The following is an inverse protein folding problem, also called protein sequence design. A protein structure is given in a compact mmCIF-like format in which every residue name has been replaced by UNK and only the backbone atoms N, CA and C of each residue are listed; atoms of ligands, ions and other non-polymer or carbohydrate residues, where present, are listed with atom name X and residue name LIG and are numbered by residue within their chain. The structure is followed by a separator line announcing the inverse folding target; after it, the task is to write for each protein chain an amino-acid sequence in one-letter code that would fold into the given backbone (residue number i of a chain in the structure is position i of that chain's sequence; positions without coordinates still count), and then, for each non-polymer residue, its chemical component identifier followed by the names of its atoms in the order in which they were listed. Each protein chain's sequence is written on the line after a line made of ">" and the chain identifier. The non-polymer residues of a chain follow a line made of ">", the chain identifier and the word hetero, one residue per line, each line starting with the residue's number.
data_IF_504133234350
#
_entry.id   IF_504133234350
#
_cell.length_a   1.000
_cell.length_b   1.000
_cell.length_c   1.000
_cell.angle_alpha   90.00
_cell.angle_beta   90.00
_cell.angle_gamma   90.00
#
_symmetry.space_group_name_H-M   'P 1'
#
loop_
_entity.id
_entity.type
_entity.pdbx_description
1 polymer ?
#
# COMPACT_ATOMS: atom_id res chain seq x y z
N UNK A 1 -2.25 8.22 5.22
CA UNK A 1 -1.40 7.30 4.95
C UNK A 1 -0.99 7.28 3.46
N UNK A 2 0.37 7.54 3.15
CA UNK A 2 0.59 7.33 1.96
C UNK A 2 1.44 6.12 1.31
N UNK A 3 0.56 5.81 0.67
CA UNK A 3 0.48 3.63 -0.02
C UNK A 3 1.93 3.79 -0.79
N UNK A 4 2.43 4.65 -1.27
CA UNK A 4 3.60 4.66 -1.84
C UNK A 4 5.26 4.31 -0.55
N UNK A 5 4.79 5.31 0.33
CA UNK A 5 5.30 5.34 1.05
C UNK A 5 5.79 3.54 2.04
N UNK A 6 4.56 3.47 2.49
CA UNK A 6 4.45 2.29 3.03
C UNK A 6 4.95 1.22 2.47
N UNK A 7 4.30 0.93 0.66
CA UNK A 7 5.04 -0.36 0.06
C UNK A 7 6.63 -0.01 0.29
N UNK A 8 7.25 1.17 0.32
CA UNK A 8 8.73 1.33 -0.31
C UNK A 8 9.42 0.89 1.69
N UNK A 9 9.20 1.56 2.87
CA UNK A 9 9.13 1.00 4.02
C UNK A 9 9.23 -0.37 3.97
N UNK A 10 8.20 -1.38 3.48
CA UNK A 10 8.50 -2.29 3.58
C UNK A 10 9.19 -3.32 2.50
N UNK A 11 9.84 -2.58 1.93
CA UNK A 11 11.15 -3.32 1.11
C UNK A 11 10.18 -4.20 -0.22
N UNK A 12 9.42 -4.38 -0.22
CA UNK A 12 8.54 -5.06 -1.60
C UNK A 12 8.32 -4.44 -3.05
N UNK A 13 8.42 -5.34 -3.55
CA UNK A 13 8.49 -4.80 -5.12
C UNK A 13 6.62 -4.20 -5.32
N UNK A 14 6.02 -3.69 -6.21
CA UNK A 14 4.49 -3.52 -6.54
C UNK A 14 3.71 -5.20 -6.50
N UNK A 15 4.99 -5.97 -7.19
CA UNK A 15 4.05 -7.58 -7.75
C UNK A 15 3.74 -7.95 -6.19
N UNK A 16 5.16 -8.39 -5.20
CA UNK A 16 4.85 -9.03 -3.70
C UNK A 16 4.21 -7.89 -3.07
N UNK A 17 3.80 -6.58 -2.78
CA UNK A 17 3.13 -6.10 -2.00
C UNK A 17 1.61 -6.47 -2.28
N UNK A 18 1.50 -6.34 -3.78
CA UNK A 18 0.14 -6.34 -4.48
C UNK A 18 -0.31 -8.12 -4.04
N UNK A 19 0.68 -9.18 -4.15
CA UNK A 19 0.33 -10.27 -3.81
C UNK A 19 -0.22 -10.44 -2.24
N UNK A 20 0.66 -9.95 -1.48
CA UNK A 20 0.54 -9.91 0.15
C UNK A 20 -0.55 -9.66 0.31
N UNK A 21 -1.07 -8.50 -0.33
CA UNK A 21 -2.52 -7.50 0.12
C UNK A 21 -3.55 -8.72 -1.07
N UNK A 22 -3.29 -9.68 -1.66
CA UNK A 22 -4.28 -10.33 -2.50
C UNK A 22 -4.95 -9.31 -3.51
N UNK A 23 -4.66 -8.61 -4.10
CA UNK A 23 -4.67 -7.60 -5.19
C UNK A 23 -4.12 -7.69 -5.99
N UNK A 24 -4.76 -7.05 -7.31
CA UNK A 24 -4.09 -7.40 -8.61
C UNK A 24 -2.85 -6.41 -8.25
N UNK A 25 -1.72 -6.02 -9.05
CA UNK A 25 -0.48 -5.36 -9.06
C UNK A 25 -1.07 -3.40 -9.76
N UNK A 26 -1.93 -4.13 -11.05
CA UNK A 26 -2.80 -2.67 -11.15
C UNK A 26 -3.31 -1.84 -10.21
N UNK A 27 -3.90 -2.31 -9.47
CA UNK A 27 -4.92 -1.88 -7.89
C UNK A 27 -3.86 -0.94 -7.25
N UNK A 28 -2.64 -2.15 -6.62
CA UNK A 28 -1.37 -1.03 -5.98
C UNK A 28 -0.67 0.13 -7.31
N UNK A 29 -0.94 -0.22 -8.16
CA UNK A 29 -0.41 1.15 -9.23
C UNK A 29 -1.29 2.33 -9.41
N UNK A 30 -3.05 2.11 -8.99
CA UNK A 30 -3.63 3.28 -8.79
C UNK A 30 -3.61 3.71 -7.55
N UNK A 31 -3.46 3.02 -6.29
CA UNK A 31 -3.10 3.14 -5.04
C UNK A 31 -1.97 4.48 -4.70
N UNK A 32 -1.27 4.22 -5.59
CA UNK A 32 0.01 4.80 -5.52
C UNK A 32 0.01 6.17 -6.13
N UNK A 33 -0.36 6.24 -6.96
CA UNK A 33 -0.74 7.94 -7.90
C UNK A 33 -1.16 8.80 -7.26
N UNK A 34 -0.63 10.05 -7.69
CA UNK A 34 -1.37 11.52 -6.86
C UNK A 34 -2.85 11.27 -7.39
N UNK A 35 -3.62 12.19 -6.33
CA UNK A 35 -4.99 11.82 -5.92
C UNK A 35 -5.83 12.72 -7.60
N UNK A 36 -4.95 13.75 -8.09
CA UNK A 36 -5.36 14.66 -9.59
C UNK A 36 -4.69 13.54 -10.74
N UNK A 37 -4.26 12.14 -10.19
CA UNK A 37 -3.83 11.57 -11.49
C UNK A 37 -4.55 10.66 -12.26
N UNK A 38 -5.20 10.41 -13.48
CA UNK A 38 -6.03 10.18 -14.49
C UNK A 38 -5.81 8.03 -13.68
N UNK A 39 -7.33 7.83 -13.07
CA UNK A 39 -7.38 6.07 -12.91
C UNK A 39 -6.74 6.33 -11.28
N UNK A 40 -6.47 7.33 -10.89
CA UNK A 40 -6.13 7.20 -9.19
C UNK A 40 -7.72 6.76 -9.07
N UNK A 41 -6.93 5.81 -7.30
CA UNK A 41 -8.14 5.60 -6.43
C UNK A 41 -7.71 5.14 -5.19
N UNK A 42 -8.23 5.53 -4.40
CA UNK A 42 -7.48 5.51 -3.15
C UNK A 42 -8.29 4.05 -2.80
N UNK A 43 -7.21 3.28 -1.60
CA UNK A 43 -7.81 2.13 -0.91
C UNK A 43 -8.85 2.31 -0.12
N UNK A 44 -9.97 1.52 -0.07
CA UNK A 44 -10.98 1.29 0.86
C UNK A 44 -10.33 1.18 2.43
N UNK A 45 -11.14 1.58 3.15
CA UNK A 45 -10.80 2.03 4.98
C UNK A 45 -10.23 0.13 5.30
N UNK A 46 -10.75 -1.26 4.57
CA UNK A 46 -10.48 -2.50 4.68
C UNK A 46 -9.38 -2.71 4.20
N UNK A 47 -8.51 -2.14 3.13
CA UNK A 47 -7.99 -2.09 2.60
C UNK A 47 -6.47 -1.67 3.38
N UNK A 48 -6.27 -0.42 3.91
CA UNK A 48 -5.95 0.46 5.23
C UNK A 48 -5.65 -0.72 6.03
N UNK A 49 -6.80 -1.17 6.54
CA UNK A 49 -6.36 -2.45 7.88
C UNK A 49 -5.35 -3.22 7.40
N UNK A 50 -6.18 -3.80 5.98
CA UNK A 50 -4.98 -5.08 5.42
C UNK A 50 -3.24 -4.78 5.21
N UNK A 51 -3.20 -3.26 4.97
CA UNK A 51 -2.19 -3.07 5.19
C UNK A 51 -1.06 -2.72 5.77
N UNK A 52 -1.66 -1.97 7.25
CA UNK A 52 -1.40 -2.09 8.73
C UNK A 52 -1.07 -3.16 9.03
N UNK A 53 -2.23 -4.34 9.04
CA UNK A 53 -1.42 -5.74 9.46
C UNK A 53 -0.26 -6.31 8.93
N UNK A 54 -0.20 -5.62 7.25
CA UNK A 54 1.25 -6.40 6.67
C UNK A 54 2.58 -5.55 7.42
N UNK A 55 2.46 -4.29 7.34
CA UNK A 55 3.33 -3.55 7.95
C UNK A 55 3.79 -3.78 9.28
N UNK A 56 3.02 -4.21 9.94
CA UNK A 56 3.26 -4.12 11.55
C UNK A 56 4.07 -5.54 11.99
N UNK A 57 2.96 -6.84 10.78
CA UNK A 57 3.70 -8.23 10.51
C UNK A 57 5.24 -8.44 9.85
N UNK A 58 5.96 -7.46 9.70
CA UNK A 58 7.00 -6.77 8.73
C UNK A 58 7.78 -6.52 10.00
N UNK A 59 7.43 -5.42 11.00
CA UNK A 59 7.82 -4.89 12.03
C UNK A 59 8.23 -3.98 11.92
N UNK A 60 7.34 -3.43 10.82
CA UNK A 60 7.01 -1.52 10.30
C UNK A 60 6.52 -1.13 11.49
N UNK A 61 6.85 0.12 11.95
CA UNK A 61 6.04 0.84 12.47
C UNK A 61 5.67 1.89 11.87
N UNK A 62 4.25 1.84 12.25
CA UNK A 62 3.34 2.49 11.25
C UNK A 62 3.63 4.13 11.50
N UNK A 63 4.28 4.84 12.51
CA UNK A 63 4.42 6.12 12.62
C UNK A 63 5.65 6.65 11.43
N UNK A 64 6.05 5.48 11.41
CA UNK A 64 6.90 5.89 10.40
C UNK A 64 7.27 5.94 9.18
N UNK A 65 5.51 5.63 8.63
CA UNK A 65 4.85 5.95 7.07
C UNK A 65 3.97 6.64 7.32
N UNK A 66 3.83 7.35 8.34
CA UNK A 66 2.13 8.20 7.97
C UNK A 66 2.93 9.46 6.95
#
# INVERSE_FOLDING_TARGET
>A
MNIKAARRSSGLTRAAWAKALGVNVSVTKRWEKAPDAPYHRAPTERRIIAIEQLLTRQGINLAEVA
#
